data_IF_191215706839
#
_entry.id   IF_191215706839
#
_cell.length_a   1.000
_cell.length_b   1.000
_cell.length_c   1.000
_cell.angle_alpha   90.00
_cell.angle_beta   90.00
_cell.angle_gamma   90.00
#
_symmetry.space_group_name_H-M   'P 1'
#
loop_
_entity.id
_entity.type
_entity.pdbx_description
1 polymer ?
#
# COMPACT_ATOMS: atom_id res chain seq x y z
N UNK A 1 7.83 31.75 8.16
CA UNK A 1 8.71 30.40 8.58
C UNK A 1 10.22 31.03 8.47
N UNK A 2 11.26 30.56 8.97
CA UNK A 2 12.48 30.83 9.35
C UNK A 2 13.53 30.21 8.44
N UNK A 3 14.44 29.82 7.44
CA UNK A 3 14.97 29.46 6.97
C UNK A 3 15.66 28.03 7.18
N UNK A 4 15.55 28.28 8.23
CA UNK A 4 16.30 27.05 9.18
C UNK A 4 15.13 26.26 9.95
N UNK A 5 14.35 26.72 9.99
CA UNK A 5 12.49 25.45 10.41
C UNK A 5 12.67 24.93 8.62
N UNK A 6 12.75 25.13 8.07
CA UNK A 6 12.61 24.58 6.19
C UNK A 6 13.10 23.75 6.14
N UNK A 7 14.51 23.53 6.17
CA UNK A 7 15.71 23.28 6.45
C UNK A 7 15.40 21.37 7.61
N UNK A 8 14.99 21.95 8.60
CA UNK A 8 14.84 20.68 9.10
C UNK A 8 13.30 19.96 8.94
N UNK A 9 12.81 20.15 8.17
CA UNK A 9 11.35 19.80 7.48
C UNK A 9 11.75 19.33 6.74
N UNK A 10 12.48 19.61 5.89
CA UNK A 10 12.71 19.05 4.82
C UNK A 10 14.21 17.91 4.69
N UNK A 11 15.32 17.81 5.96
CA UNK A 11 15.63 16.62 6.92
C UNK A 11 14.67 15.94 7.05
N UNK A 12 13.89 15.91 8.00
CA UNK A 12 12.62 15.17 8.50
C UNK A 12 11.78 14.58 7.33
N UNK A 13 11.61 14.81 6.57
CA UNK A 13 10.65 14.56 5.05
C UNK A 13 11.64 13.39 4.32
N UNK A 14 12.85 13.87 4.41
CA UNK A 14 13.69 13.04 3.55
C UNK A 14 14.38 11.96 4.49
N UNK A 15 14.43 11.73 5.52
CA UNK A 15 14.73 10.72 6.66
C UNK A 15 13.83 9.73 6.64
N UNK A 16 12.16 10.41 6.82
CA UNK A 16 10.97 9.02 6.78
C UNK A 16 10.58 8.92 5.35
N UNK A 17 11.12 9.30 4.84
CA UNK A 17 11.11 8.90 2.63
C UNK A 17 11.66 7.75 2.49
N UNK A 18 13.23 7.99 3.12
CA UNK A 18 14.24 6.88 3.58
C UNK A 18 13.58 5.59 4.58
N UNK A 19 13.18 5.98 5.32
CA UNK A 19 12.88 4.86 6.53
C UNK A 19 11.55 3.95 6.17
N UNK A 20 11.25 4.60 4.87
CA UNK A 20 9.56 4.15 4.26
C UNK A 20 10.26 3.05 2.97
N UNK A 21 11.30 3.83 2.12
CA UNK A 21 11.89 2.77 1.27
C UNK A 21 12.63 1.37 2.27
N UNK A 22 13.39 1.91 3.10
CA UNK A 22 14.26 0.43 3.47
C UNK A 22 13.22 -0.26 4.80
N UNK A 23 12.21 0.23 4.98
CA UNK A 23 11.15 -0.23 5.58
C UNK A 23 10.34 -1.47 4.34
N UNK A 24 9.93 -1.05 3.11
CA UNK A 24 9.72 -1.62 2.36
C UNK A 24 10.61 -2.52 1.50
N UNK A 25 11.77 -2.43 1.04
CA UNK A 25 12.45 -3.69 0.86
C UNK A 25 13.13 -4.90 1.59
N UNK A 26 13.12 -4.17 3.45
CA UNK A 26 13.16 -5.32 4.54
C UNK A 26 12.10 -6.04 4.00
N UNK A 27 10.75 -5.91 3.99
CA UNK A 27 9.89 -6.39 4.26
C UNK A 27 9.25 -7.33 2.74
N UNK A 28 10.03 -6.86 1.65
CA UNK A 28 9.77 -7.46 0.50
C UNK A 28 10.79 -8.86 0.81
N UNK A 29 12.33 -8.64 1.05
CA UNK A 29 13.38 -9.70 1.60
C UNK A 29 13.07 -10.59 2.52
N UNK A 30 12.40 -10.05 3.24
CA UNK A 30 12.14 -11.12 4.41
C UNK A 30 10.28 -12.06 4.30
N UNK A 31 9.94 -11.69 3.10
CA UNK A 31 8.43 -12.13 2.55
C UNK A 31 9.47 -13.59 1.66
N UNK A 32 10.56 -12.88 1.08
CA UNK A 32 11.04 -13.87 -0.30
C UNK A 32 12.25 -14.84 0.48
N UNK A 33 12.30 -14.81 1.70
CA UNK A 33 13.35 -15.74 2.58
C UNK A 33 12.31 -16.54 3.55
N UNK A 34 11.13 -16.16 4.13
CA UNK A 34 10.10 -17.00 4.97
C UNK A 34 9.64 -18.24 4.20
N UNK A 35 10.69 -19.15 3.87
CA UNK A 35 10.15 -20.88 3.11
C UNK A 35 9.39 -21.32 4.07
N UNK A 36 9.21 -21.13 5.07
CA UNK A 36 8.04 -22.01 5.80
C UNK A 36 6.25 -21.76 5.72
N UNK A 37 6.03 -20.46 5.00
CA UNK A 37 5.03 -19.89 5.02
C UNK A 37 4.64 -19.21 3.88
N UNK A 38 5.39 -18.60 2.54
CA UNK A 38 4.70 -17.66 1.46
C UNK A 38 4.39 -18.61 0.31
N UNK A 39 3.41 -18.61 -0.03
CA UNK A 39 3.03 -18.66 -1.61
C UNK A 39 4.10 -17.52 -2.47
N UNK A 40 4.25 -17.81 -3.41
CA UNK A 40 5.30 -17.13 -4.05
C UNK A 40 4.73 -15.99 -4.80
N UNK A 41 5.49 -14.95 -4.43
CA UNK A 41 4.32 -14.00 -4.76
C UNK A 41 4.87 -13.89 -6.61
N UNK A 42 3.55 -14.04 -7.27
CA UNK A 42 3.36 -14.37 -8.37
C UNK A 42 2.78 -12.41 -9.24
N UNK A 43 4.24 -11.86 -9.64
CA UNK A 43 3.79 -10.79 -10.61
C UNK A 43 4.61 -9.94 -10.50
N UNK A 44 4.63 -8.96 -11.17
CA UNK A 44 5.42 -7.85 -11.24
C UNK A 44 5.54 -6.75 -9.87
N UNK A 45 6.33 -6.44 -9.42
CA UNK A 45 6.11 -5.60 -8.15
C UNK A 45 5.32 -4.11 -8.20
N UNK A 46 5.33 -3.69 -9.07
CA UNK A 46 4.67 -2.40 -9.41
C UNK A 46 2.93 -2.81 -9.34
N UNK A 47 2.99 -3.54 -10.54
CA UNK A 47 1.42 -4.35 -11.19
C UNK A 47 1.05 -5.21 -10.67
N UNK A 48 1.26 -6.43 -9.86
CA UNK A 48 0.99 -7.64 -9.12
C UNK A 48 0.00 -8.10 -10.10
N UNK A 49 0.24 -8.13 -11.98
CA UNK A 49 -0.36 -8.64 -12.84
C UNK A 49 -1.81 -8.04 -13.02
N UNK A 50 -2.39 -7.04 -12.37
CA UNK A 50 -3.72 -6.61 -12.50
C UNK A 50 -3.49 -5.66 -13.88
N UNK A 51 -4.84 -5.05 -14.54
CA UNK A 51 -4.94 -4.46 -15.71
C UNK A 51 -4.34 -2.90 -15.04
N UNK A 52 -3.49 -2.61 -16.17
CA UNK A 52 -3.11 -1.18 -15.76
C UNK A 52 -4.77 -0.10 -15.72
N UNK A 53 -5.60 -0.25 -16.07
CA UNK A 53 -6.63 0.84 -16.21
C UNK A 53 -7.52 0.34 -14.95
N UNK A 54 -7.94 -0.61 -14.45
CA UNK A 54 -7.97 -1.35 -13.12
C UNK A 54 -7.58 -0.84 -12.03
N UNK A 55 -6.19 -1.06 -12.32
CA UNK A 55 -5.41 -0.49 -11.46
C UNK A 55 -5.24 1.07 -10.77
N UNK A 56 -5.07 1.85 -11.67
CA UNK A 56 -5.26 3.12 -12.01
C UNK A 56 -6.29 3.27 -11.26
N UNK A 57 -7.67 3.20 -11.77
CA UNK A 57 -8.91 3.81 -11.11
C UNK A 57 -9.11 2.92 -9.94
N UNK A 58 -8.83 1.81 -9.30
CA UNK A 58 -8.93 0.92 -7.58
C UNK A 58 -7.97 2.28 -6.79
N UNK A 59 -6.43 2.76 -7.80
CA UNK A 59 -5.68 3.70 -6.67
C UNK A 59 -6.38 4.82 -6.77
N UNK A 60 -7.20 5.48 -7.89
CA UNK A 60 -8.23 6.84 -7.78
C UNK A 60 -9.19 6.72 -7.23
N UNK A 61 -9.54 5.66 -6.51
CA UNK A 61 -11.17 5.56 -5.99
C UNK A 61 -11.11 6.10 -4.57
N UNK A 62 -11.73 6.65 -4.26
CA UNK A 62 -11.93 7.49 -2.67
C UNK A 62 -12.19 6.22 -1.56
N UNK A 63 -12.27 4.69 -1.92
CA UNK A 63 -12.26 4.09 -1.02
C UNK A 63 -10.39 3.67 -0.63
N UNK A 64 -10.11 3.43 -1.71
CA UNK A 64 -8.38 3.03 -1.92
C UNK A 64 -7.68 4.14 -1.09
N UNK A 65 -8.00 5.27 -1.19
CA UNK A 65 -7.53 6.61 -0.73
C UNK A 65 -7.48 7.28 0.34
N UNK A 66 -8.63 6.56 1.32
CA UNK A 66 -9.24 6.97 2.66
C UNK A 66 -9.28 5.80 3.81
N UNK A 67 -9.04 4.68 2.84
CA UNK A 67 -9.40 3.61 3.66
C UNK A 67 -7.98 2.62 3.99
N UNK A 68 -7.85 2.37 2.46
CA UNK A 68 -6.74 1.33 2.03
C UNK A 68 -5.25 1.64 2.43
N UNK A 69 -4.91 2.94 1.93
CA UNK A 69 -3.36 3.68 2.05
C UNK A 69 -3.06 3.86 3.46
N UNK A 70 -3.84 3.67 4.28
CA UNK A 70 -2.99 3.87 5.76
C UNK A 70 -3.16 2.51 6.82
N UNK A 71 -3.71 1.32 5.94
CA UNK A 71 -3.31 0.04 6.36
C UNK A 71 -1.95 -0.65 6.18
N UNK A 72 -1.39 -0.75 7.43
CA UNK A 72 0.02 -1.53 7.35
C UNK A 72 0.35 -2.35 7.97
N UNK A 73 -0.80 -2.66 8.89
CA UNK A 73 -0.93 -3.87 10.04
C UNK A 73 -1.56 -4.86 9.09
N UNK A 74 -1.48 -6.36 9.08
CA UNK A 74 -2.38 -7.29 8.34
C UNK A 74 -3.46 -7.33 9.75
N UNK A 75 -3.52 -6.98 10.68
CA UNK A 75 -4.72 -7.33 11.36
C UNK A 75 -5.82 -6.27 11.22
N UNK A 76 -5.21 -4.99 10.72
CA UNK A 76 -6.02 -3.86 10.18
C UNK A 76 -6.74 -4.23 8.86
N UNK A 77 -6.20 -5.37 8.06
CA UNK A 77 -6.35 -5.13 6.48
C UNK A 77 -7.52 -6.44 7.03
N UNK A 78 -7.84 -7.15 7.63
CA UNK A 78 -8.81 -8.67 7.85
C UNK A 78 -10.00 -7.41 8.57
N UNK A 79 -9.77 -6.23 9.53
CA UNK A 79 -11.12 -6.09 9.67
C UNK A 79 -11.57 -5.45 9.08
N UNK A 80 -10.98 -4.45 7.94
CA UNK A 80 -11.47 -3.29 7.16
C UNK A 80 -12.11 -4.25 6.04
N UNK A 81 -11.49 -5.82 5.58
CA UNK A 81 -12.33 -6.60 4.93
C UNK A 81 -13.62 -7.23 5.35
N UNK A 82 -13.84 -6.96 6.71
CA UNK A 82 -14.85 -8.29 8.04
C UNK A 82 -15.72 -6.94 7.56
N UNK A 83 -15.65 -6.10 7.99
CA UNK A 83 -16.35 -4.71 8.41
C UNK A 83 -16.99 -4.11 7.56
N UNK A 84 -15.68 -3.57 6.46
CA UNK A 84 -16.49 -2.19 5.33
C UNK A 84 -16.92 -3.05 4.13
N UNK A 85 -16.17 -4.12 3.98
CA UNK A 85 -16.57 -4.77 2.53
C UNK A 85 -17.95 -5.80 2.86
N UNK A 86 -19.03 -5.12 1.96
CA UNK A 86 -20.30 -5.46 1.67
C UNK A 86 -20.71 -5.94 0.39
N UNK A 87 -20.30 -5.36 -1.00
CA UNK A 87 -20.33 -5.96 -2.09
C UNK A 87 -18.84 -6.84 -2.65
N UNK A 88 -19.24 -8.09 -2.74
CA UNK A 88 -17.77 -8.94 -3.86
C UNK A 88 -17.19 -8.60 -4.92
N UNK A 89 -18.64 -7.73 -5.62
CA UNK A 89 -18.75 -7.48 -6.99
C UNK A 89 -17.13 -6.36 -7.10
N UNK A 90 -16.34 -6.42 -8.23
CA UNK A 90 -15.02 -5.64 -8.64
C UNK A 90 -15.91 -4.07 -9.02
N UNK A 91 -17.49 -4.29 -9.64
CA UNK A 91 -17.41 -3.22 -10.29
C UNK A 91 -19.20 -3.46 -10.47
N UNK A 92 -20.13 -2.16 -9.81
CA UNK A 92 -21.20 -2.29 -10.78
C UNK A 92 -21.70 -2.15 -11.50
N UNK A 93 -22.49 -2.88 -12.50
CA UNK A 93 -22.99 -2.88 -13.71
C UNK A 93 -23.53 -1.51 -13.76
N UNK A 94 -22.96 -0.08 -14.85
CA UNK A 94 -23.70 0.89 -14.68
C UNK A 94 -25.15 0.40 -15.17
N UNK A 95 -26.08 1.27 -13.88
CA UNK A 95 -27.81 1.46 -14.39
C UNK A 95 -27.64 3.10 -15.59
#
# INVERSE_FOLDING_TARGET
MSRSALWRQEGAKKMREKQAEDLFVMAVEEGRNNRSKSLPLWGPDDSFHFNPVLLEKTIKSQYFQKCCRDITDWNKLVDEIYYQVKDLEPWTLGK
#
